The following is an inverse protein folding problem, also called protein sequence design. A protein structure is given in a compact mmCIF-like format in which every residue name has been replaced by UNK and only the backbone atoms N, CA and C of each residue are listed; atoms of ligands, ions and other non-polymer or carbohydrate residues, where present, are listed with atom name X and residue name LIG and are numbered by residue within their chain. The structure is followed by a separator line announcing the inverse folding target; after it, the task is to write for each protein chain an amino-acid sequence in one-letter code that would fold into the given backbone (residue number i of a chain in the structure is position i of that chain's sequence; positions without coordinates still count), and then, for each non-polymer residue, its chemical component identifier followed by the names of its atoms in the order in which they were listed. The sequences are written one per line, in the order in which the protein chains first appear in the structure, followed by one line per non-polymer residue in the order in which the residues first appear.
data_IF_723934610115
#
_entry.id   IF_723934610115
#
_cell.length_a   1.000
_cell.length_b   1.000
_cell.length_c   1.000
_cell.angle_alpha   90.00
_cell.angle_beta   90.00
_cell.angle_gamma   90.00
#
_symmetry.space_group_name_H-M   'P 1'
#
loop_
_entity.id
_entity.type
_entity.pdbx_description
1 polymer ?
#
# COMPACT_ATOMS: atom_id res chain seq x y z
N UNK A 1 16.82 17.43 38.12
CA UNK A 1 15.97 16.79 37.00
C UNK A 1 16.54 17.25 35.95
N UNK A 2 17.59 15.94 35.91
CA UNK A 2 18.95 15.73 34.82
C UNK A 2 18.76 15.57 33.08
N UNK A 3 19.03 17.00 32.44
CA UNK A 3 19.00 17.17 31.16
C UNK A 3 19.01 15.25 30.44
N UNK A 4 17.94 15.50 29.35
CA UNK A 4 18.19 13.99 28.59
C UNK A 4 19.28 14.14 27.93
N UNK A 5 20.44 13.31 27.86
CA UNK A 5 21.50 12.54 26.82
C UNK A 5 20.52 13.13 25.48
N UNK A 6 21.59 13.87 24.28
CA UNK A 6 21.40 13.67 23.10
C UNK A 6 21.19 12.32 22.38
N UNK A 7 20.35 11.75 21.82
CA UNK A 7 20.15 10.79 21.39
C UNK A 7 21.19 10.40 20.43
N UNK A 8 21.77 9.07 19.56
CA UNK A 8 23.04 9.08 18.96
C UNK A 8 22.49 9.44 17.79
N UNK A 9 23.39 9.66 15.98
CA UNK A 9 22.71 10.16 15.12
C UNK A 9 22.48 9.19 14.32
N UNK A 10 22.59 7.61 15.03
CA UNK A 10 22.22 5.97 14.75
C UNK A 10 20.34 6.08 15.17
N UNK A 11 20.48 6.58 16.35
CA UNK A 11 19.05 6.41 16.98
C UNK A 11 18.24 7.61 16.09
N UNK A 12 19.05 9.15 15.39
CA UNK A 12 17.87 9.40 14.64
C UNK A 12 18.16 9.25 13.24
N UNK A 13 19.17 8.11 12.43
CA UNK A 13 18.64 7.78 11.51
C UNK A 13 17.66 6.65 11.56
N UNK A 14 17.91 6.05 12.70
CA UNK A 14 16.47 4.49 12.53
C UNK A 14 15.12 5.51 12.58
N UNK A 15 14.93 6.83 13.20
CA UNK A 15 13.81 7.81 12.83
C UNK A 15 13.36 8.05 10.85
N UNK A 16 14.60 7.96 9.88
CA UNK A 16 14.06 7.75 8.43
C UNK A 16 13.66 6.62 7.83
N UNK A 17 13.86 5.47 8.59
CA UNK A 17 13.18 4.30 8.14
C UNK A 17 12.05 4.02 9.70
N UNK A 18 11.04 4.81 9.55
CA UNK A 18 9.89 4.77 10.51
C UNK A 18 9.11 3.61 9.97
N UNK A 19 9.28 2.68 10.88
CA UNK A 19 8.39 1.09 10.35
C UNK A 19 6.86 1.88 10.73
N UNK A 20 6.97 2.98 11.51
CA UNK A 20 5.73 3.20 11.61
C UNK A 20 4.42 3.97 10.69
N UNK A 21 5.39 4.17 9.35
CA UNK A 21 4.67 4.98 7.45
C UNK A 21 4.09 3.75 7.09
N UNK A 22 4.45 1.88 7.66
CA UNK A 22 3.66 0.78 7.20
C UNK A 22 2.78 0.62 8.12
N UNK A 23 3.36 -0.02 9.63
CA UNK A 23 2.45 -0.44 10.65
C UNK A 23 1.27 0.50 10.78
N UNK A 24 1.05 1.88 10.82
CA UNK A 24 0.02 2.78 10.90
C UNK A 24 -1.16 2.34 9.65
N UNK A 25 -0.87 2.66 8.83
CA UNK A 25 -1.41 2.14 7.63
C UNK A 25 -2.29 1.22 7.78
N UNK A 26 -1.73 0.02 7.46
CA UNK A 26 -1.50 -1.44 8.08
C UNK A 26 -2.99 -2.07 8.72
N UNK A 27 -1.89 -0.95 10.14
CA UNK A 27 -3.10 -1.25 11.12
C UNK A 27 -4.38 -0.76 11.00
N UNK A 28 -4.54 0.36 10.70
CA UNK A 28 -6.15 1.02 10.10
C UNK A 28 -7.02 0.80 9.16
N UNK A 29 -5.97 0.02 7.94
CA UNK A 29 -6.54 -0.91 6.94
C UNK A 29 -7.36 -2.58 7.77
N UNK A 30 -6.32 -2.69 8.54
CA UNK A 30 -6.91 -4.09 8.71
C UNK A 30 -8.34 -3.79 10.00
N UNK A 31 -8.25 -2.76 11.04
CA UNK A 31 -9.07 -2.31 11.51
C UNK A 31 -10.17 -1.73 10.74
N UNK A 32 -10.18 -1.14 10.23
CA UNK A 32 -11.71 -0.80 9.12
C UNK A 32 -12.07 -1.55 8.54
N UNK A 33 -10.95 -3.18 7.87
CA UNK A 33 -11.41 -3.90 7.16
C UNK A 33 -12.36 -4.82 8.18
N UNK A 34 -11.49 -5.54 9.31
CA UNK A 34 -12.38 -6.00 10.23
C UNK A 34 -14.10 -5.31 11.14
N UNK A 35 -13.83 -3.73 11.09
CA UNK A 35 -15.47 -3.45 11.63
C UNK A 35 -16.18 -3.25 10.39
N UNK A 36 -16.02 -3.23 9.27
CA UNK A 36 -16.38 -2.79 7.71
C UNK A 36 -17.45 -4.66 7.78
N UNK A 37 -16.52 -5.11 7.29
CA UNK A 37 -16.74 -6.67 6.86
C UNK A 37 -17.87 -7.32 7.70
N UNK A 38 -18.40 -7.25 9.01
CA UNK A 38 -19.03 -8.41 9.39
C UNK A 38 -20.56 -7.32 9.09
N UNK A 39 -20.44 -5.93 9.09
CA UNK A 39 -21.53 -4.95 9.02
C UNK A 39 -22.07 -5.17 7.46
N UNK A 40 -21.33 -4.93 6.77
CA UNK A 40 -21.18 -5.38 4.95
C UNK A 40 -22.09 -6.66 4.81
N UNK A 41 -21.29 -7.95 5.38
CA UNK A 41 -22.04 -8.39 4.91
C UNK A 41 -23.50 -9.12 5.98
N UNK A 42 -23.93 -8.45 7.30
CA UNK A 42 -24.84 -7.96 7.60
C UNK A 42 -26.08 -7.57 6.56
N UNK A 43 -25.51 -6.42 6.24
CA UNK A 43 -26.26 -5.38 5.15
C UNK A 43 -26.47 -6.00 3.92
N UNK A 44 -25.35 -6.40 3.80
CA UNK A 44 -25.23 -7.12 2.06
C UNK A 44 -26.41 -8.80 2.12
N UNK A 45 -27.96 -8.74 1.83
CA UNK A 45 -28.89 -9.43 2.11
C UNK A 45 -28.13 -10.95 1.15
N UNK A 46 -27.54 -11.80 0.63
CA UNK A 46 -27.66 -12.42 -0.09
C UNK A 46 -29.08 -12.93 -1.47
N UNK A 47 -29.94 -12.95 -1.07
CA UNK A 47 -31.25 -12.52 -1.50
C UNK A 47 -31.11 -11.29 -2.75
N UNK A 48 -30.43 -10.07 -2.55
CA UNK A 48 -30.44 -8.96 -2.98
C UNK A 48 -29.04 -9.03 -4.18
N UNK A 49 -28.27 -9.42 -4.44
CA UNK A 49 -27.49 -9.74 -5.47
C UNK A 49 -27.20 -10.45 -6.56
N UNK A 50 -26.97 -9.95 -7.38
CA UNK A 50 -27.12 -11.05 -8.74
C UNK A 50 -26.16 -12.30 -8.51
N UNK A 51 -27.00 -13.65 -9.08
CA UNK A 51 -26.39 -14.75 -8.40
C UNK A 51 -25.20 -15.06 -8.74
N UNK A 52 -24.78 -14.18 -10.11
CA UNK A 52 -22.83 -14.59 -10.09
C UNK A 52 -22.09 -13.80 -9.38
N UNK A 53 -22.70 -12.70 -8.24
CA UNK A 53 -21.97 -12.17 -7.35
C UNK A 53 -22.20 -13.07 -5.95
N UNK A 54 -23.40 -13.25 -5.63
CA UNK A 54 -24.04 -14.44 -4.44
C UNK A 54 -22.86 -15.25 -3.99
N UNK A 55 -22.80 -15.61 -5.29
CA UNK A 55 -22.06 -16.92 -5.37
C UNK A 55 -20.39 -17.28 -4.73
N UNK A 56 -20.10 -16.22 -4.75
CA UNK A 56 -18.46 -15.76 -4.52
C UNK A 56 -18.33 -15.89 -3.09
N UNK A 57 -19.42 -14.83 -2.58
CA UNK A 57 -19.70 -14.15 -1.32
C UNK A 57 -20.37 -15.47 -0.13
N UNK A 58 -20.92 -16.26 -0.82
CA UNK A 58 -21.30 -17.84 0.30
C UNK A 58 -20.43 -18.65 0.57
N UNK A 59 -19.27 -18.63 -0.63
CA UNK A 59 -17.83 -19.22 -0.23
C UNK A 59 -17.07 -18.31 1.08
N UNK A 60 -16.62 -19.47 1.83
CA UNK A 60 -15.69 -18.73 3.01
C UNK A 60 -14.57 -18.45 2.44
N UNK A 61 -14.14 -19.26 1.30
CA UNK A 61 -12.67 -19.40 1.16
C UNK A 61 -12.52 -17.82 -0.09
N UNK A 62 -13.09 -17.66 -0.97
CA UNK A 62 -13.35 -16.29 -1.72
C UNK A 62 -13.70 -15.55 -0.84
N UNK A 63 -14.17 -15.12 0.31
CA UNK A 63 -14.50 -14.16 1.71
C UNK A 63 -13.30 -13.72 1.87
N UNK A 64 -12.52 -14.69 1.97
CA UNK A 64 -11.10 -14.47 2.76
C UNK A 64 -10.17 -13.75 1.68
N UNK A 65 -9.78 -14.06 0.95
CA UNK A 65 -9.64 -13.61 -0.28
C UNK A 65 -10.26 -12.18 -0.52
N UNK A 66 -11.37 -12.10 -0.92
CA UNK A 66 -11.89 -10.69 -0.55
C UNK A 66 -11.53 -9.48 0.44
N UNK A 67 -11.12 -10.52 1.29
CA UNK A 67 -11.44 -9.33 2.79
C UNK A 67 -9.90 -9.17 2.37
N UNK A 68 -8.55 -9.94 2.25
CA UNK A 68 -7.43 -9.49 1.82
C UNK A 68 -7.10 -8.33 0.90
N UNK A 69 -8.18 -8.07 -0.55
CA UNK A 69 -8.35 -7.55 -1.26
C UNK A 69 -8.67 -6.06 -0.60
N UNK A 70 -10.07 -6.36 0.09
CA UNK A 70 -10.06 -4.87 0.78
C UNK A 70 -8.99 -4.13 1.54
N UNK A 71 -8.20 -4.93 2.65
CA UNK A 71 -7.25 -4.43 3.07
C UNK A 71 -6.19 -4.06 2.30
N UNK A 72 -5.79 -4.27 1.30
CA UNK A 72 -4.62 -4.07 0.55
C UNK A 72 -5.05 -2.98 -0.22
N UNK A 73 -6.42 -2.64 -0.89
CA UNK A 73 -6.69 -1.80 -2.02
C UNK A 73 -7.09 -0.23 -0.98
N UNK A 74 -7.93 -0.99 0.51
CA UNK A 74 -7.53 0.44 1.40
C UNK A 74 -6.28 0.72 1.76
N UNK A 75 -5.69 0.07 2.28
CA UNK A 75 -3.81 0.29 2.15
C UNK A 75 -3.07 1.14 1.19
N UNK A 76 -3.89 1.31 -0.08
CA UNK A 76 -3.18 1.57 -1.17
C UNK A 76 -3.38 2.81 -0.94
N UNK A 77 -4.55 2.99 -0.84
CA UNK A 77 -5.65 4.47 -1.16
C UNK A 77 -5.38 5.21 0.13
N UNK A 78 -4.70 4.99 1.23
CA UNK A 78 -4.52 5.75 2.33
C UNK A 78 -3.03 6.34 1.96
N UNK A 79 -1.98 5.27 1.47
CA UNK A 79 -0.62 6.47 0.78
C UNK A 79 -1.08 6.75 -0.30
N UNK A 80 -1.92 6.73 -1.23
CA UNK A 80 -2.18 7.14 -2.49
C UNK A 80 -2.91 8.85 -1.73
N UNK A 81 -3.77 9.00 -0.72
CA UNK A 81 -4.40 9.88 -0.09
C UNK A 81 -2.97 10.89 0.71
N UNK A 82 -2.09 10.34 0.88
CA UNK A 82 -0.54 10.68 1.73
C UNK A 82 -0.04 11.21 0.64
N UNK A 83 0.25 10.48 -0.53
CA UNK A 83 1.28 11.63 -1.62
C UNK A 83 0.58 12.52 -2.49
N UNK A 84 -0.78 12.76 -2.45
CA UNK A 84 -1.70 13.89 -3.33
C UNK A 84 -1.44 15.14 -2.38
N UNK A 85 -0.78 14.92 -0.43
CA UNK A 85 -0.88 15.82 0.11
C UNK A 85 0.40 16.72 0.00
N UNK A 86 1.14 16.01 -0.17
CA UNK A 86 2.70 15.63 -0.47
C UNK A 86 2.59 16.52 -1.61
N UNK A 87 2.36 16.23 -2.27
CA UNK A 87 2.16 16.96 -4.00
C UNK A 87 1.41 18.46 -3.48
N UNK A 88 0.32 18.26 -2.88
CA UNK A 88 -0.15 20.11 -2.67
C UNK A 88 0.55 20.44 -2.03
N UNK A 89 0.99 19.63 -1.00
CA UNK A 89 2.05 21.34 -0.34
C UNK A 89 3.07 21.44 -1.05
N UNK A 90 3.87 20.77 -1.79
CA UNK A 90 4.97 21.03 -2.47
C UNK A 90 4.84 21.95 -3.62
N UNK A 91 3.15 21.66 -4.57
CA UNK A 91 3.11 23.17 -5.62
C UNK A 91 2.44 23.75 -4.92
N UNK A 92 1.97 24.18 -3.46
CA UNK A 92 1.09 25.23 -2.66
C UNK A 92 2.16 25.93 -2.43
N UNK A 93 2.81 26.82 -2.71
CA UNK A 93 3.78 28.40 -2.75
C UNK A 93 3.37 28.95 -1.35
N UNK A 94 4.08 28.41 -0.28
CA UNK A 94 4.19 29.59 1.38
C UNK A 94 2.86 29.93 1.82
N UNK A 95 1.96 29.70 1.90
CA UNK A 95 0.51 30.46 2.50
C UNK A 95 0.98 29.50 3.44
N UNK A 96 0.71 30.10 4.69
CA UNK A 96 0.25 29.27 5.94
C UNK A 96 -1.00 28.74 5.96
N UNK A 97 -1.42 27.46 5.37
CA UNK A 97 -2.90 26.89 5.28
C UNK A 97 -2.78 26.32 6.45
N UNK A 98 -3.37 27.16 7.62
CA UNK A 98 -4.58 26.94 8.42
C UNK A 98 -4.50 25.37 8.78
N UNK A 99 -4.36 24.84 9.37
CA UNK A 99 -4.26 23.12 9.54
C UNK A 99 -5.49 22.87 9.64
N UNK A 100 -6.03 22.27 8.29
CA UNK A 100 -7.45 21.76 8.81
C UNK A 100 -7.35 20.61 9.18
N UNK A 101 -8.05 20.17 10.43
CA UNK A 101 -8.34 18.56 11.28
C UNK A 101 -8.06 17.55 10.31
N UNK A 102 -8.80 17.29 8.96
CA UNK A 102 -8.78 16.39 7.92
C UNK A 102 -7.26 16.60 7.88
N UNK A 103 -6.63 17.33 7.27
CA UNK A 103 -4.74 17.56 7.27
C UNK A 103 -4.46 16.30 8.39
N UNK A 104 -3.84 16.79 9.46
CA UNK A 104 -3.93 16.52 10.18
C UNK A 104 -4.36 14.36 10.58
N UNK A 105 -5.31 14.46 10.46
CA UNK A 105 -5.81 13.54 10.74
C UNK A 105 -5.25 12.31 9.33
N UNK A 106 -5.37 12.61 8.07
CA UNK A 106 -4.80 11.44 6.97
C UNK A 106 -3.07 11.62 6.79
N UNK A 107 -2.44 12.91 7.76
CA UNK A 107 -0.73 12.44 8.07
C UNK A 107 -0.61 11.71 9.05
N UNK A 108 -1.43 11.25 10.35
CA UNK A 108 -1.89 10.33 10.89
C UNK A 108 -1.74 9.13 10.33
N UNK A 109 -3.06 9.23 9.78
CA UNK A 109 -3.52 7.54 8.98
C UNK A 109 -2.87 7.01 8.06
N UNK A 110 -1.76 8.04 7.19
CA UNK A 110 -0.58 7.62 6.27
C UNK A 110 0.62 7.62 7.24
N UNK A 111 1.14 8.10 8.30
CA UNK A 111 2.28 7.80 8.80
C UNK A 111 3.31 8.63 8.59
N UNK A 112 3.01 9.54 7.40
CA UNK A 112 4.17 10.41 7.05
C UNK A 112 4.43 11.74 8.05
N UNK A 113 5.64 11.60 8.80
CA UNK A 113 5.73 12.50 9.84
C UNK A 113 6.62 14.18 9.42
N UNK A 114 6.25 15.24 9.65
CA UNK A 114 6.35 16.16 8.60
C UNK A 114 7.83 16.65 8.80
N UNK A 115 8.42 16.04 10.09
CA UNK A 115 9.35 16.98 10.92
C UNK A 115 10.45 16.36 10.12
N UNK A 116 10.87 15.54 9.50
CA UNK A 116 11.89 14.73 8.67
C UNK A 116 12.37 15.45 7.44
N UNK A 117 11.45 15.93 6.61
CA UNK A 117 11.80 16.64 5.43
C UNK A 117 12.02 18.21 5.69
N UNK A 118 11.66 19.16 6.33
CA UNK A 118 11.57 20.05 7.23
C UNK A 118 13.04 20.01 7.71
N UNK A 119 13.81 18.94 8.73
CA UNK A 119 14.94 18.72 9.55
C UNK A 119 15.88 19.05 8.71
N UNK A 120 15.97 17.18 7.67
CA UNK A 120 17.03 17.15 6.29
C UNK A 120 17.45 18.74 6.22
N UNK A 121 16.37 19.22 5.49
CA UNK A 121 16.91 20.47 4.61
C UNK A 121 17.62 22.03 5.25
N UNK A 122 16.95 21.81 7.03
CA UNK A 122 17.31 22.65 7.50
C UNK A 122 18.71 22.12 8.59
N UNK A 123 19.04 21.19 8.17
CA UNK A 123 20.85 20.53 8.65
C UNK A 123 21.23 20.87 7.19
N UNK A 124 21.39 20.55 6.42
CA UNK A 124 21.85 21.42 5.38
C UNK A 124 22.11 22.37 4.87
N UNK A 125 21.02 23.23 5.04
CA UNK A 125 21.49 24.85 4.77
C UNK A 125 22.26 25.45 5.76
N UNK A 126 22.16 24.42 7.30
CA UNK A 126 23.33 24.66 8.38
C UNK A 126 24.57 24.58 8.53
N UNK A 127 25.24 23.81 6.92
CA UNK A 127 26.73 23.52 6.79
C UNK A 127 27.23 24.90 5.60
N UNK A 128 28.19 26.08 6.24
CA UNK A 128 28.65 26.54 5.55
C UNK A 128 30.27 27.02 5.67
N UNK A 129 30.27 25.87 4.21
CA UNK A 129 31.73 26.50 3.92
C UNK A 129 31.71 26.54 2.14
N UNK A 130 32.20 27.36 1.60
CA UNK A 130 31.21 27.64 0.36
C UNK A 130 32.06 27.43 -1.15
N UNK A 131 32.98 26.95 -1.52
CA UNK A 131 33.82 26.81 -2.48
C UNK A 131 34.33 25.33 -2.69
N UNK A 132 34.33 24.33 -1.59
CA UNK A 132 34.45 22.72 -2.26
C UNK A 132 32.86 21.83 -2.15
N UNK A 133 32.09 23.26 -0.90
CA UNK A 133 30.73 22.14 -0.76
C UNK A 133 29.91 21.52 -2.08
N UNK A 134 29.78 22.35 -3.26
CA UNK A 134 29.33 22.49 -4.39
C UNK A 134 29.42 20.91 -4.69
N UNK A 135 30.17 20.40 -5.22
CA UNK A 135 30.08 18.57 -5.30
C UNK A 135 29.67 17.96 -4.10
N UNK A 136 30.11 17.78 -3.34
CA UNK A 136 29.65 17.54 -1.66
C UNK A 136 27.86 17.55 -1.71
N UNK A 137 27.58 18.72 -1.82
CA UNK A 137 26.08 18.81 -1.67
C UNK A 137 25.37 18.51 -3.09
N UNK A 138 25.64 18.31 -4.21
CA UNK A 138 25.15 17.62 -5.22
C UNK A 138 25.48 15.87 -4.54
N UNK A 139 26.23 15.35 -4.39
CA UNK A 139 26.15 14.10 -4.19
C UNK A 139 25.40 13.47 -3.13
N UNK A 140 25.24 14.67 -1.60
CA UNK A 140 24.38 14.22 -0.67
C UNK A 140 23.42 14.14 -1.06
N UNK A 141 22.59 14.96 -2.26
CA UNK A 141 20.87 15.17 -2.45
C UNK A 141 20.75 14.11 -3.23
N UNK A 142 22.10 13.35 -4.25
CA UNK A 142 21.69 12.08 -4.76
C UNK A 142 21.43 10.88 -3.59
N UNK A 143 22.30 11.03 -2.73
CA UNK A 143 22.14 9.83 -1.65
C UNK A 143 20.98 9.84 -1.04
N UNK A 144 20.11 11.20 -1.04
CA UNK A 144 19.23 11.20 -0.05
C UNK A 144 17.79 10.57 -1.06
N UNK A 145 18.29 10.71 -2.35
CA UNK A 145 16.98 10.37 -3.59
C UNK A 145 17.00 8.96 -3.51
N UNK A 146 18.80 8.18 -2.99
CA UNK A 146 18.07 6.43 -2.91
C UNK A 146 17.83 6.39 -1.63
N UNK A 147 18.15 7.16 -0.55
CA UNK A 147 17.23 6.85 0.34
C UNK A 147 15.63 6.71 0.58
N UNK A 148 15.14 7.81 -0.28
CA UNK A 148 13.79 8.23 -0.42
C UNK A 148 13.23 6.53 -1.26
N UNK A 149 13.87 6.67 -2.28
CA UNK A 149 13.51 5.41 -3.26
C UNK A 149 13.00 4.10 -2.27
N UNK A 150 14.07 3.86 -1.66
CA UNK A 150 14.28 2.94 -0.57
C UNK A 150 13.14 2.76 0.13
N UNK A 151 12.81 4.07 0.66
CA UNK A 151 11.65 4.04 1.28
C UNK A 151 10.15 3.86 0.93
N UNK A 152 9.97 4.45 -0.27
CA UNK A 152 8.71 4.17 -0.97
C UNK A 152 9.23 2.47 -1.23
N UNK A 153 9.98 2.14 -1.86
CA UNK A 153 10.33 0.53 -1.88
C UNK A 153 9.32 -0.31 -0.79
N UNK A 154 10.03 0.05 0.19
CA UNK A 154 9.72 -0.55 1.68
C UNK A 154 7.99 -0.13 2.19
N UNK A 155 7.18 1.11 1.61
CA UNK A 155 6.03 1.75 2.27
C UNK A 155 4.96 0.61 1.04
N UNK A 156 5.45 0.50 0.05
CA UNK A 156 4.77 -0.41 -1.26
C UNK A 156 5.27 -1.90 -1.08
N UNK A 157 5.68 -2.58 0.21
CA UNK A 157 6.29 -4.16 0.28
C UNK A 157 4.73 -4.46 0.59
N UNK A 158 3.74 -4.01 1.72
CA UNK A 158 2.57 -5.02 1.49
C UNK A 158 1.49 -4.88 0.60
N UNK A 159 1.52 -3.92 -0.25
CA UNK A 159 0.58 -4.38 -1.55
C UNK A 159 1.36 -5.31 -2.35
N UNK A 160 2.77 -5.57 -2.63
CA UNK A 160 3.36 -6.28 -3.68
C UNK A 160 3.16 -7.45 -3.04
N UNK A 161 3.52 -7.82 -1.55
CA UNK A 161 2.65 -8.98 -0.81
C UNK A 161 1.30 -9.46 -1.16
N UNK A 162 0.26 -8.82 -0.96
CA UNK A 162 -1.15 -8.99 -1.49
C UNK A 162 -0.92 -9.70 -2.97
N UNK A 163 -0.53 -8.51 -3.72
CA UNK A 163 -0.17 -9.27 -5.20
C UNK A 163 0.37 -10.46 -5.71
N UNK A 164 1.29 -11.04 -5.03
CA UNK A 164 2.09 -12.20 -4.99
C UNK A 164 0.74 -13.16 -3.85
N UNK A 165 0.20 -13.00 -3.17
CA UNK A 165 -0.40 -13.79 -2.14
C UNK A 165 -1.64 -14.49 -3.05
N UNK A 166 -2.52 -13.22 -3.74
CA UNK A 166 -3.50 -13.68 -4.34
C UNK A 166 -4.01 -14.64 -4.81
N UNK A 167 -2.57 -14.60 -5.99
CA UNK A 167 -3.03 -15.94 -6.95
C UNK A 167 -2.54 -17.26 -6.34
N UNK A 168 -1.69 -17.19 -5.54
CA UNK A 168 -1.10 -18.44 -5.07
C UNK A 168 -2.24 -18.74 -3.92
N UNK A 169 -3.21 -18.22 -3.30
CA UNK A 169 -4.41 -18.63 -2.30
C UNK A 169 -5.64 -18.97 -3.97
N UNK A 170 -5.79 -18.69 -4.55
CA UNK A 170 -6.30 -19.14 -6.40
C UNK A 170 -6.11 -20.51 -6.91
N UNK A 171 -4.62 -20.78 -6.66
CA UNK A 171 -3.89 -21.88 -6.92
C UNK A 171 -3.91 -22.88 -5.60
N UNK A 172 -3.81 -22.14 -4.25
CA UNK A 172 -4.15 -23.91 -3.32
C UNK A 172 -5.67 -23.62 -3.26
N UNK A 173 -6.85 -23.13 -3.68
CA UNK A 173 -8.32 -23.11 -3.98
C UNK A 173 -8.08 -24.03 -4.96
N UNK A 174 -7.50 -23.92 -6.11
CA UNK A 174 -7.89 -25.34 -7.15
C UNK A 174 -7.78 -26.84 -6.68
N UNK A 175 -6.15 -26.89 -5.78
CA UNK A 175 -6.04 -27.75 -5.42
C UNK A 175 -6.22 -28.46 -4.30
N UNK A 176 -7.46 -27.76 -3.67
CA UNK A 176 -8.48 -27.90 -2.75
C UNK A 176 -9.72 -28.39 -3.64
N UNK A 177 -10.26 -27.98 -4.22
CA UNK A 177 -11.69 -28.08 -5.17
C UNK A 177 -11.15 -29.37 -6.50
N UNK A 178 -10.06 -29.41 -6.83
CA UNK A 178 -9.73 -30.48 -7.49
C UNK A 178 -10.00 -32.05 -6.52
N UNK A 179 -9.21 -31.41 -4.92
CA UNK A 179 -8.97 -32.47 -4.58
C UNK A 179 -10.43 -33.29 -4.07
N UNK A 180 -11.19 -32.59 -3.29
CA UNK A 180 -13.15 -32.49 -3.20
C UNK A 180 -13.27 -33.22 -4.54
N UNK A 181 -12.86 -32.83 -5.49
CA UNK A 181 -13.60 -33.50 -7.12
C UNK A 181 -13.33 -34.56 -6.86
N UNK A 182 -12.38 -35.51 -6.73
CA UNK A 182 -12.00 -36.45 -7.13
C UNK A 182 -12.26 -37.50 -5.87
N UNK A 183 -12.10 -37.32 -4.18
CA UNK A 183 -12.68 -37.83 -3.55
C UNK A 183 -14.32 -38.28 -3.43
N UNK A 184 -15.04 -37.19 -4.30
CA UNK A 184 -16.53 -37.57 -4.71
C UNK A 184 -16.50 -38.17 -5.59
N UNK A 185 -16.01 -38.47 -6.39
CA UNK A 185 -15.90 -39.41 -7.80
C UNK A 185 -15.17 -40.90 -7.19
N UNK A 186 -14.39 -40.92 -6.38
CA UNK A 186 -14.13 -42.15 -5.73
C UNK A 186 -15.45 -42.74 -4.83
N UNK A 187 -16.18 -41.93 -4.44
CA UNK A 187 -17.46 -42.14 -3.61
C UNK A 187 -18.93 -42.77 -4.42
N UNK A 188 -18.65 -41.63 -5.29
CA UNK A 188 -19.43 -42.68 -6.47
C UNK A 188 -19.12 -43.85 -7.13
N UNK A 189 -18.34 -43.78 -7.43
CA UNK A 189 -17.45 -45.45 -7.82
C UNK A 189 -17.77 -46.62 -7.05
N UNK A 190 -17.88 -46.47 -5.58
CA UNK A 190 -17.74 -47.15 -4.89
C UNK A 190 -19.66 -47.25 -4.17
N UNK A 191 -20.08 -47.02 -4.47
CA UNK A 191 -21.50 -46.97 -4.42
C UNK A 191 -22.31 -47.57 -5.58
N UNK A 192 -22.91 -48.93 -6.10
CA UNK A 192 -23.59 -49.01 -7.18
C UNK A 192 -24.78 -48.40 -6.89
N UNK A 193 -25.18 -47.33 -6.14
CA UNK A 193 -26.36 -46.20 -6.69
C UNK A 193 -25.97 -45.19 -7.28
N UNK A 194 -26.03 -45.49 -8.91
CA UNK A 194 -25.80 -44.09 -9.52
C UNK A 194 -26.96 -42.81 -9.62
N UNK A 195 -27.78 -42.82 -7.99
CA UNK A 195 -28.10 -41.47 -7.69
C UNK A 195 -27.86 -40.74 -7.07
N UNK A 196 -26.90 -39.75 -8.59
CA UNK A 196 -27.23 -38.41 -8.66
C UNK A 196 -26.22 -37.65 -7.83
N UNK A 197 -26.10 -38.10 -6.61
CA UNK A 197 -24.99 -37.47 -5.20
C UNK A 197 -23.81 -37.34 -5.34
N UNK A 198 -23.12 -38.29 -5.69
CA UNK A 198 -21.95 -38.35 -6.13
C UNK A 198 -21.26 -37.24 -6.99
N UNK A 199 -22.14 -37.17 -8.33
CA UNK A 199 -21.78 -36.29 -9.53
C UNK A 199 -22.15 -35.22 -8.72
N UNK A 200 -23.00 -34.31 -8.09
CA UNK A 200 -23.00 -33.04 -7.86
C UNK A 200 -21.90 -32.92 -6.73
N UNK A 201 -21.49 -33.92 -6.03
CA UNK A 201 -20.26 -33.76 -5.06
C UNK A 201 -18.58 -32.71 -5.68
N UNK A 202 -18.50 -33.66 -7.48
CA UNK A 202 -17.82 -33.33 -8.19
C UNK A 202 -17.88 -32.38 -8.56
N UNK A 203 -18.91 -31.60 -9.08
CA UNK A 203 -19.54 -30.58 -9.43
C UNK A 203 -18.93 -29.38 -8.79
N UNK A 204 -19.40 -29.94 -7.64
CA UNK A 204 -18.89 -28.82 -6.44
C UNK A 204 -17.93 -28.67 -5.76
N UNK A 205 -17.21 -29.22 -6.05
CA UNK A 205 -15.22 -29.49 -6.05
C UNK A 205 -14.87 -28.41 -7.12
N UNK A 206 -15.15 -29.10 -8.15
CA UNK A 206 -14.53 -28.61 -9.34
C UNK A 206 -15.37 -26.69 -9.76
N UNK A 207 -16.16 -26.72 -8.92
CA UNK A 207 -16.91 -25.08 -9.09
C UNK A 207 -15.90 -24.65 -8.20
N UNK A 208 -15.39 -25.12 -7.01
CA UNK A 208 -15.09 -24.26 -5.54
C UNK A 208 -13.52 -24.06 -6.59
N UNK A 209 -12.99 -24.92 -7.62
CA UNK A 209 -11.63 -25.05 -7.57
C UNK A 209 -11.62 -23.28 -8.68
N UNK A 210 -12.52 -23.21 -9.69
CA UNK A 210 -12.49 -22.58 -10.75
C UNK A 210 -13.00 -20.87 -10.03
N UNK A 211 -14.02 -21.15 -8.90
CA UNK A 211 -14.43 -19.83 -8.51
C UNK A 211 -13.20 -19.08 -7.80
N UNK A 212 -12.12 -19.89 -6.76
CA UNK A 212 -11.20 -19.54 -6.11
C UNK A 212 -9.74 -18.95 -6.83
N UNK A 213 -9.44 -19.75 -7.80
CA UNK A 213 -8.61 -18.97 -9.43
C UNK A 213 -9.22 -17.92 -10.10
N UNK A 214 -10.45 -17.68 -9.99
CA UNK A 214 -11.43 -16.53 -10.74
C UNK A 214 -11.09 -15.28 -10.12
N UNK A 215 -11.22 -15.36 -8.75
CA UNK A 215 -11.29 -14.33 -7.55
C UNK A 215 -9.47 -14.02 -7.63
N UNK A 216 -8.71 -14.80 -7.51
CA UNK A 216 -7.36 -14.86 -7.20
C UNK A 216 -6.96 -13.26 -8.09
N UNK A 217 -7.02 -14.01 -9.91
CA UNK A 217 -6.32 -13.57 -10.72
C UNK A 217 -7.05 -11.89 -11.07
N UNK A 218 -8.68 -12.26 -10.59
CA UNK A 218 -9.31 -10.86 -11.12
C UNK A 218 -9.06 -9.83 -10.12
N UNK A 219 -8.99 -10.09 -8.39
CA UNK A 219 -8.62 -8.99 -7.34
C UNK A 219 -7.27 -8.75 -7.49
N UNK A 220 -6.50 -9.52 -8.21
CA UNK A 220 -4.92 -9.09 -8.74
C UNK A 220 -4.51 -8.00 -9.92
N UNK A 221 -5.13 -7.86 -10.43
CA UNK A 221 -5.10 -6.66 -11.50
C UNK A 221 -5.82 -5.45 -11.20
N UNK A 222 -6.47 -4.87 -10.31
CA UNK A 222 -6.56 -3.90 -9.83
C UNK A 222 -5.87 -3.20 -8.70
N UNK A 223 -5.09 -4.27 -7.87
CA UNK A 223 -3.93 -4.01 -7.11
C UNK A 223 -2.49 -3.82 -8.07
N UNK A 224 -2.34 -4.67 -8.92
CA UNK A 224 -1.45 -4.16 -10.10
C UNK A 224 -1.16 -3.23 -9.93
N UNK A 225 -2.60 -2.51 -10.94
CA UNK A 225 -2.73 -0.84 -11.20
C UNK A 225 -2.51 0.17 -10.41
N UNK A 226 -3.48 -0.24 -8.85
CA UNK A 226 -2.83 0.58 -8.11
C UNK A 226 -1.42 0.89 -7.90
N UNK A 227 -0.74 -0.05 -7.53
CA UNK A 227 0.87 -0.48 -7.11
C UNK A 227 1.11 0.71 -8.21
N UNK A 228 1.18 0.67 -9.00
CA UNK A 228 1.80 1.14 -10.45
C UNK A 228 1.62 2.83 -10.07
N UNK A 229 0.21 3.02 -10.30
CA UNK A 229 -0.12 4.65 -9.89
C UNK A 229 0.33 4.83 -8.88
N UNK A 230 0.88 4.34 -7.58
CA UNK A 230 1.34 4.78 -6.21
C UNK A 230 3.13 4.84 -6.59
N UNK A 231 3.34 4.09 -7.58
CA UNK A 231 4.54 4.45 -7.86
C UNK A 231 5.13 5.50 -8.91
N UNK A 232 4.52 5.49 -9.72
CA UNK A 232 4.39 6.70 -11.16
C UNK A 232 4.19 8.32 -9.88
N UNK A 233 3.27 7.98 -9.18
CA UNK A 233 3.01 9.48 -8.34
C UNK A 233 4.32 9.32 -7.56
N UNK A 234 4.69 8.52 -6.76
CA UNK A 234 6.08 8.64 -5.80
C UNK A 234 7.27 9.12 -6.75
N UNK A 235 7.89 8.49 -7.72
CA UNK A 235 8.61 9.21 -8.73
C UNK A 235 8.65 10.00 -9.09
N UNK A 236 7.19 10.92 -9.33
CA UNK A 236 6.83 12.33 -10.20
C UNK A 236 7.19 13.44 -8.70
N UNK A 237 7.11 12.97 -7.33
CA UNK A 237 7.35 13.78 -5.97
C UNK A 237 8.73 13.81 -5.85
N UNK A 238 9.53 12.81 -6.06
CA UNK A 238 10.61 12.92 -5.52
C UNK A 238 11.45 13.61 -6.79
N UNK A 239 10.81 13.95 -7.91
CA UNK A 239 11.70 14.71 -8.66
C UNK A 239 11.32 16.26 -8.46
N UNK A 240 10.01 16.35 -8.21
CA UNK A 240 9.52 17.64 -7.25
C UNK A 240 10.14 18.45 -6.15
N UNK A 241 10.48 17.05 -4.99
CA UNK A 241 11.52 17.45 -4.35
C UNK A 241 13.01 17.89 -4.51
N UNK A 242 13.52 17.22 -5.71
CA UNK A 242 14.69 17.52 -5.92
C UNK A 242 15.03 18.78 -6.70
N UNK A 243 14.39 19.09 -7.59
CA UNK A 243 14.49 20.73 -7.83
C UNK A 243 14.49 21.84 -6.59
N UNK A 244 12.82 21.38 -5.54
CA UNK A 244 13.00 22.54 -4.82
C UNK A 244 14.55 22.34 -3.53
N UNK A 245 15.07 21.53 -3.76
CA UNK A 245 16.11 20.81 -2.55
C UNK A 245 17.25 21.52 -3.51
N UNK A 246 17.41 21.46 -5.07
CA UNK A 246 18.26 22.39 -5.56
C UNK A 246 18.30 23.62 -5.01
N UNK A 247 16.79 24.37 -5.68
CA UNK A 247 16.59 25.68 -5.68
C UNK A 247 16.84 26.32 -4.26
N UNK A 248 16.66 25.74 -2.91
CA UNK A 248 17.11 25.53 -1.92
C UNK A 248 18.69 26.52 -1.59
N UNK A 249 19.44 25.16 -2.10
CA UNK A 249 20.57 25.24 -1.59
C UNK A 249 21.68 26.08 -2.83
N UNK A 250 21.03 26.50 -4.12
CA UNK A 250 21.43 27.19 -5.10
C UNK A 250 20.56 28.82 -5.30
N UNK A 251 20.40 29.25 -4.83
CA UNK A 251 19.85 30.42 -4.61
C UNK A 251 20.60 31.10 -5.53
N UNK A 252 21.43 31.80 -6.24
CA UNK A 252 22.07 32.47 -7.24
C UNK A 252 21.87 31.57 -8.15
N UNK A 253 21.50 30.42 -8.91
CA UNK A 253 21.66 29.72 -9.75
C UNK A 253 19.32 30.33 -10.15
N UNK A 254 18.77 30.16 -9.12
CA UNK A 254 17.58 30.16 -8.99
C UNK A 254 16.98 31.28 -9.47
N UNK A 255 17.67 32.83 -9.03
CA UNK A 255 17.87 34.07 -9.47
C UNK A 255 18.29 34.41 -11.31
N UNK A 256 18.92 33.80 -11.68
CA UNK A 256 19.46 33.67 -13.12
C UNK A 256 18.57 33.30 -14.13
N UNK A 257 18.30 31.73 -13.25
CA UNK A 257 16.60 31.24 -14.37
C UNK A 257 14.93 32.20 -14.15
N UNK A 258 15.23 33.07 -13.53
CA UNK A 258 14.00 33.63 -13.50
C UNK A 258 14.16 34.89 -14.25
N UNK A 259 15.35 35.62 -14.47
CA UNK A 259 15.19 36.75 -15.23
C UNK A 259 15.65 36.26 -16.87
N UNK A 260 15.95 35.84 -16.98
CA UNK A 260 15.77 34.81 -18.64
C UNK A 260 14.25 33.83 -19.00
#
# INVERSE_FOLDING_TARGET
MTPKTPTSPVDQAAGLFSERQIARPLTVAVLITLALYPTLMHFLKPDALPDWIGRYLDNGYCRFMLALFVVSALYAVLHYLGLQRERRRLIGSGAPSTPSRLQDWIDFLSGHDQADAEWVAARLSRWPDQTQAREDLTHLSDALLLIRDRQHQHNFAPIGFAIWVLPMLGFIGTVLGITQAIGGLSDSVAVTDVAGGGFDGVLAGLQFAFDTTLVGLVLVIPLMLALLVLRARAQTLDMLYYQRLLDRLFPDAAERRADD
#
